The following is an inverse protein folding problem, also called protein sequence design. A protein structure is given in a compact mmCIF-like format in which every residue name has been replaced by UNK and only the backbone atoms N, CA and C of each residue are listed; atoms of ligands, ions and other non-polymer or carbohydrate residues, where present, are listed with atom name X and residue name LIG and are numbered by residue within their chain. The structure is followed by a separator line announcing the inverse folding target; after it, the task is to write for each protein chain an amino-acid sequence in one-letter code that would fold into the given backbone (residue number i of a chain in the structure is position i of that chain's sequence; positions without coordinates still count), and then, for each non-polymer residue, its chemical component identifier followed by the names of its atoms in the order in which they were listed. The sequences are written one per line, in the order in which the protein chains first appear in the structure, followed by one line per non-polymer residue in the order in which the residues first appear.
data_IF_435215942200
#
_entry.id   IF_435215942200
#
_cell.length_a   1.000
_cell.length_b   1.000
_cell.length_c   1.000
_cell.angle_alpha   90.00
_cell.angle_beta   90.00
_cell.angle_gamma   90.00
#
_symmetry.space_group_name_H-M   'P 1'
#
loop_
_entity.id
_entity.type
_entity.pdbx_description
1 polymer ?
#
# COMPACT_ATOMS: atom_id res chain seq x y z
N UNK A 1 -9.56 -42.38 -19.45
CA UNK A 1 -10.45 -41.86 -17.87
C UNK A 1 -9.76 -41.46 -16.62
N UNK A 2 -9.84 -40.17 -16.37
CA UNK A 2 -9.55 -39.67 -14.80
C UNK A 2 -8.16 -39.60 -13.86
N UNK A 3 -7.26 -38.81 -14.59
CA UNK A 3 -6.22 -38.90 -13.83
C UNK A 3 -7.00 -37.15 -12.95
N UNK A 4 -7.76 -37.21 -12.46
CA UNK A 4 -8.08 -35.87 -11.65
C UNK A 4 -8.13 -36.38 -10.11
N UNK A 5 -6.72 -36.31 -9.42
CA UNK A 5 -6.66 -36.34 -8.30
C UNK A 5 -5.17 -35.67 -7.65
N UNK A 6 -4.50 -34.30 -7.98
CA UNK A 6 -4.08 -33.67 -7.30
C UNK A 6 -3.41 -32.52 -7.03
N UNK A 7 -4.74 -31.85 -7.92
CA UNK A 7 -4.65 -30.45 -7.74
C UNK A 7 -4.72 -29.66 -6.54
N UNK A 8 -4.91 -30.10 -5.52
CA UNK A 8 -5.35 -29.55 -4.36
C UNK A 8 -4.59 -29.64 -2.87
N UNK A 9 -2.78 -30.58 -3.56
CA UNK A 9 -1.92 -30.44 -2.10
C UNK A 9 -0.83 -29.19 -2.20
N UNK A 10 -1.47 -28.06 -2.36
CA UNK A 10 -1.45 -26.92 -1.66
C UNK A 10 -1.73 -26.85 -0.55
N UNK A 11 -0.48 -26.77 0.44
CA UNK A 11 -1.37 -26.47 1.98
C UNK A 11 -2.02 -25.81 2.29
N UNK A 12 -3.16 -25.57 2.64
CA UNK A 12 -4.23 -24.89 2.94
C UNK A 12 -3.46 -23.91 4.02
N UNK A 13 -2.68 -24.39 4.72
CA UNK A 13 -2.14 -23.59 5.92
C UNK A 13 -1.59 -22.26 4.83
N UNK A 14 -0.91 -22.54 4.11
CA UNK A 14 -0.08 -21.66 3.22
C UNK A 14 -1.16 -20.29 2.50
N UNK A 15 -2.20 -20.90 2.32
CA UNK A 15 -3.13 -20.31 1.76
C UNK A 15 -4.16 -19.38 2.54
N UNK A 16 -4.37 -19.86 3.71
CA UNK A 16 -4.85 -18.92 4.73
C UNK A 16 -3.92 -17.53 5.43
N UNK A 17 -2.53 -18.00 5.27
CA UNK A 17 -1.47 -17.26 6.22
C UNK A 17 -1.75 -16.17 4.64
N UNK A 18 -1.43 -16.39 3.66
CA UNK A 18 -1.18 -15.67 2.44
C UNK A 18 -2.43 -14.76 2.63
N UNK A 19 -3.32 -14.97 2.60
CA UNK A 19 -4.64 -14.40 3.18
C UNK A 19 -5.37 -13.12 3.57
N UNK A 20 -4.73 -13.68 4.88
CA UNK A 20 -4.73 -13.13 6.42
C UNK A 20 -3.37 -12.05 5.71
N UNK A 21 -2.53 -11.69 5.69
CA UNK A 21 -1.34 -10.87 4.94
C UNK A 21 -1.77 -9.95 4.34
N UNK A 22 -2.72 -10.48 2.91
CA UNK A 22 -3.56 -9.47 2.02
C UNK A 22 -4.13 -9.07 2.47
N UNK A 23 -5.60 -9.52 3.18
CA UNK A 23 -6.52 -8.83 4.18
C UNK A 23 -6.19 -8.05 5.42
N UNK A 24 -5.72 -8.42 5.95
CA UNK A 24 -5.23 -7.73 7.50
C UNK A 24 -4.02 -7.03 7.85
N UNK A 25 -2.86 -7.61 7.23
CA UNK A 25 -1.61 -7.49 7.82
C UNK A 25 -0.81 -6.16 6.81
N UNK A 26 -1.33 -6.44 5.86
CA UNK A 26 -0.97 -5.55 4.65
C UNK A 26 -1.17 -3.93 4.93
N UNK A 27 -2.75 -4.10 4.65
CA UNK A 27 -3.34 -2.87 5.13
C UNK A 27 -3.12 -2.33 6.56
N UNK A 28 -2.89 -3.40 7.35
CA UNK A 28 -2.55 -2.23 8.63
C UNK A 28 -1.01 -1.67 8.28
N UNK A 29 0.03 -2.81 8.13
CA UNK A 29 1.70 -2.11 7.87
C UNK A 29 1.69 -0.87 6.78
N UNK A 30 0.74 -0.51 5.45
CA UNK A 30 0.45 0.71 5.00
C UNK A 30 0.21 1.91 5.75
N UNK A 31 -0.68 1.43 6.18
CA UNK A 31 -1.45 2.84 7.71
C UNK A 31 -0.45 3.11 8.45
N UNK A 32 0.40 2.38 9.26
CA UNK A 32 1.05 2.86 10.39
C UNK A 32 2.23 3.47 9.55
N UNK A 33 2.81 2.90 8.31
CA UNK A 33 3.97 3.67 7.33
C UNK A 33 3.59 4.95 7.06
N UNK A 34 2.13 5.35 6.20
CA UNK A 34 1.80 6.18 6.08
C UNK A 34 1.70 7.24 7.82
N UNK A 35 1.40 7.03 8.69
CA UNK A 35 0.77 7.62 9.63
C UNK A 35 2.37 8.40 9.92
N UNK A 36 3.20 7.78 10.06
CA UNK A 36 4.86 8.04 10.31
C UNK A 36 5.44 8.42 9.32
N UNK A 37 5.13 8.43 7.93
CA UNK A 37 5.19 9.55 6.74
C UNK A 37 4.54 10.89 7.13
N UNK A 38 3.23 10.58 7.48
CA UNK A 38 2.19 12.22 7.56
C UNK A 38 3.24 12.57 9.13
N UNK A 39 3.52 12.13 10.30
CA UNK A 39 4.69 12.41 11.25
C UNK A 39 5.59 12.90 11.05
N UNK A 40 6.42 12.58 10.06
CA UNK A 40 7.81 13.05 9.56
C UNK A 40 7.44 14.66 8.69
N UNK A 41 6.93 14.38 8.04
CA UNK A 41 6.14 15.44 6.95
C UNK A 41 5.20 16.65 8.00
N UNK A 42 4.35 16.71 9.14
CA UNK A 42 4.32 17.58 10.11
C UNK A 42 5.48 18.11 11.02
N UNK A 43 6.26 17.41 11.29
CA UNK A 43 7.94 17.70 11.83
C UNK A 43 8.65 18.70 10.80
N UNK A 44 8.60 18.39 9.46
CA UNK A 44 9.18 19.61 8.70
C UNK A 44 8.49 20.53 8.70
N UNK A 45 7.28 20.85 8.57
CA UNK A 45 6.45 22.05 8.78
C UNK A 45 6.43 22.77 9.33
N UNK A 46 7.35 22.53 11.17
CA UNK A 46 7.69 23.21 11.96
C UNK A 46 8.80 23.54 11.50
N UNK A 47 9.79 23.51 10.43
CA UNK A 47 10.64 24.75 10.01
C UNK A 47 9.96 26.23 9.47
N UNK A 48 10.35 27.01 10.24
CA UNK A 48 9.74 28.25 10.15
C UNK A 48 10.83 29.45 9.23
N UNK A 49 11.45 28.89 9.22
CA UNK A 49 12.67 29.73 8.33
C UNK A 49 13.20 28.82 7.63
N UNK A 50 13.90 29.49 6.19
CA UNK A 50 14.43 28.92 5.23
C UNK A 50 15.60 28.28 5.57
N UNK A 51 16.02 26.75 4.84
CA UNK A 51 17.54 26.39 5.48
C UNK A 51 17.99 27.13 4.21
N UNK A 52 19.08 28.18 5.29
CA UNK A 52 20.55 28.52 4.66
C UNK A 52 21.67 27.59 4.89
N UNK A 53 21.84 26.82 3.58
CA UNK A 53 23.32 25.96 3.83
C UNK A 53 24.22 26.92 3.66
N UNK A 54 25.01 26.87 4.31
CA UNK A 54 26.28 28.04 3.58
C UNK A 54 26.77 27.98 2.21
N UNK A 55 26.99 29.15 2.30
CA UNK A 55 27.59 30.21 0.89
C UNK A 55 26.80 30.05 -0.50
N UNK A 56 25.37 30.50 -0.15
CA UNK A 56 24.67 30.60 -1.84
C UNK A 56 23.64 29.49 -1.50
N UNK A 57 23.46 28.46 -0.91
CA UNK A 57 22.24 27.63 -0.70
C UNK A 57 21.43 27.63 0.30
N UNK A 58 20.19 28.66 -0.30
CA UNK A 58 18.67 28.98 -0.17
C UNK A 58 17.98 27.84 -0.45
N UNK A 59 17.63 26.76 0.57
CA UNK A 59 16.38 26.19 0.28
C UNK A 59 15.16 26.52 0.76
N UNK A 60 14.17 26.84 0.50
CA UNK A 60 12.82 27.60 0.53
C UNK A 60 12.20 26.65 1.36
N UNK A 61 11.16 26.90 2.38
CA UNK A 61 10.08 26.19 2.94
C UNK A 61 9.32 25.07 2.11
N UNK A 62 8.86 26.08 0.97
CA UNK A 62 7.70 24.90 -0.10
C UNK A 62 8.94 24.14 -0.60
N UNK A 63 10.04 23.94 -0.92
CA UNK A 63 10.89 23.51 -1.64
C UNK A 63 11.45 21.96 -0.56
N UNK A 64 11.72 22.16 1.00
CA UNK A 64 11.78 21.42 1.81
C UNK A 64 10.59 20.44 2.11
N UNK A 65 9.46 21.18 2.09
CA UNK A 65 8.41 20.59 2.39
C UNK A 65 8.01 19.43 1.40
N UNK A 66 8.25 19.99 -0.13
CA UNK A 66 8.31 19.19 -1.26
C UNK A 66 9.46 17.98 -0.99
N UNK A 67 10.38 18.41 -0.68
CA UNK A 67 11.90 17.47 -0.96
C UNK A 67 11.09 15.85 0.75
N UNK A 68 10.50 16.59 1.39
CA UNK A 68 9.92 15.72 2.43
C UNK A 68 9.19 14.65 2.11
N UNK A 69 8.26 15.21 2.01
CA UNK A 69 6.71 14.84 0.74
C UNK A 69 7.54 13.77 -0.15
N UNK A 70 8.35 13.78 -0.79
CA UNK A 70 8.81 13.27 -1.93
C UNK A 70 10.02 11.72 -1.29
N UNK A 71 10.66 12.30 -0.30
CA UNK A 71 11.41 11.38 1.07
C UNK A 71 10.85 10.21 1.67
N UNK A 72 9.61 10.75 1.83
CA UNK A 72 8.34 9.50 2.89
C UNK A 72 7.29 8.79 1.72
N UNK A 73 7.51 9.37 0.35
CA UNK A 73 7.17 8.57 -0.82
C UNK A 73 8.12 7.24 -1.06
N UNK A 74 9.05 7.60 -0.89
CA UNK A 74 10.29 7.00 -1.11
C UNK A 74 10.54 6.46 -0.33
N UNK A 75 10.51 6.58 1.01
CA UNK A 75 10.60 5.36 2.16
C UNK A 75 9.50 4.19 2.78
N UNK A 76 8.14 5.04 2.06
CA UNK A 76 7.27 4.29 1.71
C UNK A 76 7.06 3.09 0.72
N UNK A 77 7.50 3.12 -0.40
CA UNK A 77 7.86 2.27 -1.22
C UNK A 77 9.02 1.23 -1.01
N UNK A 78 9.84 1.59 -0.61
CA UNK A 78 10.96 1.14 -0.48
C UNK A 78 10.87 -0.19 0.54
N UNK A 79 10.03 0.17 1.74
CA UNK A 79 9.93 -0.31 2.80
C UNK A 79 8.72 -1.63 2.66
N UNK A 80 7.66 -1.01 1.45
CA UNK A 80 6.97 -2.18 1.17
C UNK A 80 7.52 -3.19 0.14
N UNK A 81 8.24 -2.80 -0.81
CA UNK A 81 9.13 -3.78 -1.76
C UNK A 81 9.94 -4.70 -0.65
N UNK A 82 10.84 -3.81 0.12
CA UNK A 82 11.74 -4.65 1.21
C UNK A 82 10.72 -6.00 2.08
N UNK A 83 9.40 -5.61 2.29
CA UNK A 83 8.91 -6.23 3.28
C UNK A 83 8.06 -7.44 2.34
N UNK A 84 7.62 -7.33 0.92
CA UNK A 84 7.26 -8.20 -0.20
C UNK A 84 8.11 -9.21 -0.10
N UNK A 85 10.09 -8.71 -0.35
CA UNK A 85 10.93 -9.42 -0.75
C UNK A 85 10.92 -10.72 0.62
N UNK A 86 11.24 -9.88 1.86
CA UNK A 86 11.30 -10.34 3.60
C UNK A 86 10.01 -11.77 3.09
N UNK A 87 8.68 -11.40 2.61
CA UNK A 87 8.17 -11.92 2.71
C UNK A 87 8.21 -13.54 1.53
N UNK A 88 8.40 -13.24 0.10
CA UNK A 88 8.88 -14.12 -0.90
C UNK A 88 10.19 -15.10 -0.05
N UNK A 89 11.03 -14.69 0.50
CA UNK A 89 12.18 -15.43 1.06
C UNK A 89 11.92 -16.04 1.65
N UNK A 90 10.69 -15.82 2.86
CA UNK A 90 10.81 -16.66 4.30
C UNK A 90 9.38 -17.19 4.56
N UNK A 91 8.35 -17.30 3.76
CA UNK A 91 7.15 -17.32 4.06
C UNK A 91 6.40 -18.06 3.28
N UNK A 92 5.97 -19.24 3.44
CA UNK A 92 5.73 -20.75 2.74
C UNK A 92 4.54 -19.93 1.52
N UNK A 93 4.64 -20.30 0.56
CA UNK A 93 4.12 -19.51 -0.57
C UNK A 93 3.29 -20.66 -1.39
N UNK A 94 2.02 -20.76 -1.80
CA UNK A 94 1.04 -21.70 -2.62
C UNK A 94 2.09 -22.36 -3.78
N UNK A 95 2.67 -23.75 -3.58
CA UNK A 95 3.52 -24.39 -4.72
C UNK A 95 3.14 -23.95 -5.62
N UNK A 96 1.43 -24.42 -6.40
CA UNK A 96 0.99 -23.95 -6.80
C UNK A 96 1.04 -22.35 -7.45
N UNK A 97 2.02 -22.36 -8.73
CA UNK A 97 1.88 -21.29 -9.43
C UNK A 97 1.20 -20.55 -9.82
N UNK A 98 -0.15 -20.91 -10.44
CA UNK A 98 -1.45 -20.44 -10.81
C UNK A 98 -2.31 -19.28 -9.61
N UNK A 99 -2.12 -20.67 -8.43
CA UNK A 99 -2.85 -19.76 -6.89
C UNK A 99 -2.63 -18.92 -6.46
N UNK A 100 -0.89 -18.85 -6.66
CA UNK A 100 -0.07 -17.51 -5.84
C UNK A 100 -0.35 -16.67 -6.68
N UNK A 101 -0.01 -16.53 -8.26
CA UNK A 101 -0.86 -15.26 -8.74
C UNK A 101 -1.70 -15.14 -8.83
N UNK A 102 -3.14 -15.42 -9.07
CA UNK A 102 -4.44 -15.11 -9.22
C UNK A 102 -4.67 -14.17 -7.82
N UNK A 103 -4.07 -15.16 -6.25
CA UNK A 103 -4.59 -13.73 -5.24
C UNK A 103 -3.85 -12.50 -5.54
N UNK A 104 -2.49 -12.37 -5.88
CA UNK A 104 -2.01 -11.26 -6.04
C UNK A 104 -2.67 -10.24 -6.76
N UNK A 105 -2.89 -10.99 -8.44
CA UNK A 105 -3.68 -10.03 -9.36
C UNK A 105 -5.09 -9.29 -8.85
N UNK A 106 -5.81 -10.38 -8.19
CA UNK A 106 -7.13 -10.57 -7.63
C UNK A 106 -6.89 -8.83 -7.04
N UNK A 107 -6.18 -9.00 -5.76
CA UNK A 107 -5.95 -7.87 -4.77
C UNK A 107 -5.57 -6.30 -5.28
N UNK A 108 -4.83 -6.90 -6.37
CA UNK A 108 -4.22 -5.49 -7.63
C UNK A 108 -5.38 -5.05 -7.82
N UNK A 109 -6.24 -5.92 -8.75
CA UNK A 109 -7.32 -5.65 -9.42
C UNK A 109 -8.57 -4.55 -8.74
N UNK A 110 -8.60 -5.18 -7.51
CA UNK A 110 -9.71 -4.65 -6.32
C UNK A 110 -9.00 -3.84 -5.91
N UNK A 111 -7.80 -3.19 -5.61
CA UNK A 111 -7.50 -1.96 -5.25
C UNK A 111 -7.30 -0.84 -6.52
N UNK A 112 -7.28 -1.28 -7.88
CA UNK A 112 -7.06 -0.13 -8.76
C UNK A 112 -8.93 -0.09 -8.95
N UNK A 113 -10.10 -1.14 -9.14
CA UNK A 113 -11.35 -0.68 -9.23
C UNK A 113 -11.50 0.11 -8.14
N UNK A 114 -11.19 -0.55 -6.47
CA UNK A 114 -11.49 0.91 -5.48
C UNK A 114 -11.07 2.23 -5.59
N UNK A 115 -9.68 2.41 -6.01
CA UNK A 115 -9.04 3.68 -7.19
C UNK A 115 -9.94 3.99 -7.75
N UNK A 116 -9.98 3.66 -8.80
CA UNK A 116 -10.99 4.13 -9.81
C UNK A 116 -12.52 4.86 -9.26
N UNK A 117 -13.22 4.47 -8.76
CA UNK A 117 -14.24 4.13 -8.10
C UNK A 117 -14.27 5.93 -6.92
N UNK A 118 -13.39 5.48 -5.99
CA UNK A 118 -13.09 6.85 -4.83
C UNK A 118 -12.28 7.82 -5.99
N UNK A 119 -11.68 8.08 -6.93
CA UNK A 119 -11.04 9.12 -7.79
C UNK A 119 -12.08 9.33 -8.77
N UNK A 120 -13.25 8.81 -9.24
CA UNK A 120 -14.15 8.99 -10.21
C UNK A 120 -15.46 9.67 -9.36
N UNK A 121 -15.27 9.92 -8.19
CA UNK A 121 -16.74 9.53 -7.23
C UNK A 121 -16.78 11.40 -6.92
N UNK A 122 -17.45 12.10 -7.99
CA UNK A 122 -17.57 13.43 -8.03
C UNK A 122 -19.42 13.46 -8.16
N UNK A 123 -19.83 14.28 -7.19
CA UNK A 123 -21.51 14.36 -7.16
C UNK A 123 -22.12 14.95 -5.77
N UNK A 124 -23.49 14.63 -5.73
CA UNK A 124 -24.27 15.32 -4.82
C UNK A 124 -24.11 13.75 -3.59
N UNK A 125 -24.07 14.32 -2.36
CA UNK A 125 -23.83 13.55 -1.30
C UNK A 125 -24.79 12.31 -1.36
N UNK A 126 -23.91 10.89 -0.79
CA UNK A 126 -24.72 10.10 -0.38
C UNK A 126 -25.05 9.81 0.79
N UNK A 127 -26.22 9.48 1.44
CA UNK A 127 -26.40 9.34 2.55
C UNK A 127 -25.56 10.10 3.78
N UNK A 128 -25.65 11.63 3.35
CA UNK A 128 -25.37 12.48 3.68
C UNK A 128 -23.36 12.64 4.34
N UNK A 129 -22.88 11.21 3.77
CA UNK A 129 -21.22 11.20 3.56
C UNK A 129 -21.08 12.16 2.15
N UNK A 130 -20.19 12.67 1.89
CA UNK A 130 -19.52 12.84 0.33
C UNK A 130 -18.96 11.77 -0.21
N UNK A 131 -19.57 11.33 -1.29
CA UNK A 131 -19.45 9.98 -1.94
C UNK A 131 -18.22 9.31 -2.10
N UNK A 132 -16.57 10.29 -2.15
CA UNK A 132 -15.61 9.69 -1.70
C UNK A 132 -15.17 9.19 -0.50
N UNK A 133 -15.75 9.66 1.02
CA UNK A 133 -16.33 9.03 2.36
C UNK A 133 -16.93 7.70 2.47
N UNK A 134 -17.95 7.72 1.77
CA UNK A 134 -18.65 6.41 1.41
C UNK A 134 -17.99 5.35 0.66
N UNK A 135 -17.45 5.72 -0.25
CA UNK A 135 -16.28 4.70 -1.15
C UNK A 135 -15.33 4.11 -0.34
N UNK A 136 -14.63 5.09 0.72
CA UNK A 136 -13.71 4.54 1.49
C UNK A 136 -14.11 3.47 3.17
N UNK A 137 -15.20 4.34 3.39
CA UNK A 137 -16.09 3.31 4.16
C UNK A 137 -16.30 1.54 3.85
N UNK A 138 -16.76 2.26 3.18
CA UNK A 138 -17.72 0.40 1.96
C UNK A 138 -16.15 -0.45 1.95
N UNK A 139 -15.10 -0.05 1.47
CA UNK A 139 -14.04 -0.99 0.47
C UNK A 139 -12.75 -1.06 1.54
N UNK A 140 -13.10 0.24 2.36
CA UNK A 140 -11.81 -0.67 3.69
C UNK A 140 -12.55 -0.76 5.05
N UNK A 141 -12.09 -1.97 5.49
CA UNK A 141 -12.60 -1.60 6.75
C UNK A 141 -11.80 -1.64 8.42
N UNK A 142 -10.37 -0.90 7.61
CA UNK A 142 -9.62 -0.21 8.13
C UNK A 142 -9.30 1.16 7.55
N UNK A 143 -9.59 2.09 8.19
CA UNK A 143 -9.47 3.46 7.53
C UNK A 143 -8.98 4.69 8.83
N UNK A 144 -8.62 4.05 9.58
CA UNK A 144 -8.35 4.95 11.02
C UNK A 144 -7.42 6.39 10.56
N UNK A 145 -6.16 5.95 9.48
CA UNK A 145 -5.63 7.35 9.03
C UNK A 145 -6.23 8.16 8.04
N UNK A 146 -6.94 7.63 7.87
CA UNK A 146 -8.00 8.55 6.66
C UNK A 146 -8.11 9.72 7.28
N UNK A 147 -9.07 10.59 8.95
CA UNK A 147 -8.99 11.69 8.44
C UNK A 147 -7.73 11.97 9.47
N UNK A 148 -6.46 11.72 9.37
CA UNK A 148 -5.31 12.54 9.63
C UNK A 148 -4.67 13.11 8.12
N UNK A 149 -5.03 12.62 7.00
CA UNK A 149 -4.64 12.64 5.61
C UNK A 149 -5.36 14.29 5.17
N UNK A 150 -4.50 15.27 4.84
CA UNK A 150 -5.02 16.53 4.59
C UNK A 150 -5.62 16.30 2.94
N UNK A 151 -5.59 15.13 2.55
CA UNK A 151 -5.89 15.08 1.05
C UNK A 151 -6.12 13.10 1.61
N UNK A 152 -7.41 12.89 1.87
CA UNK A 152 -8.10 11.37 1.81
C UNK A 152 -7.87 10.81 0.28
N UNK A 153 -8.04 11.34 -1.04
CA UNK A 153 -8.23 10.94 -2.22
C UNK A 153 -6.74 10.00 -2.50
N UNK A 154 -5.37 10.51 -1.82
CA UNK A 154 -4.12 9.94 -1.81
C UNK A 154 -4.40 8.50 -1.05
N UNK A 155 -5.36 8.10 -0.41
CA UNK A 155 -5.29 6.69 0.14
C UNK A 155 -5.74 5.53 -0.91
N UNK A 156 -6.32 5.29 -1.52
CA UNK A 156 -6.53 4.79 -2.36
C UNK A 156 -5.15 4.49 -3.40
N UNK A 157 -4.59 5.79 -3.53
CA UNK A 157 -3.80 5.35 -4.56
C UNK A 157 -2.73 4.56 -3.58
N UNK A 158 -2.45 5.26 -2.32
CA UNK A 158 -1.49 4.41 -1.67
C UNK A 158 -1.59 2.90 -1.27
N UNK A 159 -2.75 2.51 -1.25
CA UNK A 159 -3.63 1.23 -1.00
C UNK A 159 -2.96 0.07 -2.60
N UNK A 160 -3.23 1.37 -3.63
CA UNK A 160 -2.55 0.32 -4.70
C UNK A 160 -1.38 -0.12 -5.20
N UNK A 161 -0.74 1.10 -4.39
CA UNK A 161 0.77 1.14 -4.91
C UNK A 161 1.24 -0.02 -3.25
N UNK A 162 0.88 -0.44 -2.67
CA UNK A 162 1.09 -1.19 -1.57
C UNK A 162 0.83 -2.27 -2.27
N UNK A 163 -0.41 -3.24 -2.52
CA UNK A 163 -0.38 -4.46 -2.93
C UNK A 163 0.65 -4.27 -4.51
N UNK A 164 0.76 -3.84 -5.10
CA UNK A 164 1.51 -3.69 -6.30
C UNK A 164 3.19 -3.93 -5.83
N UNK A 165 3.70 -2.93 -5.18
CA UNK A 165 5.21 -3.19 -4.52
C UNK A 165 5.27 -4.33 -3.73
N UNK A 166 4.12 -4.48 -2.73
CA UNK A 166 4.46 -6.18 -1.92
C UNK A 166 4.51 -6.78 -3.05
N UNK A 167 3.59 -7.27 -3.97
CA UNK A 167 3.66 -8.51 -4.97
C UNK A 167 5.02 -8.25 -6.01
N UNK A 168 5.63 -6.98 -6.49
CA UNK A 168 7.12 -7.31 -6.56
C UNK A 168 7.92 -7.61 -5.88
N UNK A 169 7.75 -7.20 -4.82
CA UNK A 169 9.18 -7.70 -3.58
C UNK A 169 8.65 -9.43 -3.58
N UNK A 170 7.78 -9.82 -3.31
CA UNK A 170 7.35 -11.63 -3.66
C UNK A 170 7.89 -12.12 -4.47
N UNK A 171 7.52 -11.36 -5.96
CA UNK A 171 8.55 -11.92 -7.20
C UNK A 171 9.68 -11.80 -7.23
N UNK A 172 10.78 -10.91 -7.16
CA UNK A 172 11.71 -10.65 -7.19
C UNK A 172 12.71 -11.75 -6.04
N UNK A 173 11.92 -11.68 -4.90
CA UNK A 173 12.56 -12.79 -3.79
C UNK A 173 12.67 -14.29 -4.53
N UNK A 174 10.96 -14.57 -5.21
CA UNK A 174 10.99 -16.32 -5.44
C UNK A 174 11.49 -16.35 -6.97
N UNK A 175 11.95 -15.79 -7.47
CA UNK A 175 12.89 -15.68 -8.69
C UNK A 175 14.17 -15.79 -8.21
N UNK A 176 14.95 -15.09 -7.01
CA UNK A 176 16.25 -15.48 -6.60
C UNK A 176 16.27 -16.80 -5.39
N UNK A 177 15.15 -17.67 -5.42
CA UNK A 177 15.27 -18.73 -4.60
C UNK A 177 14.82 -19.78 -5.60
N UNK A 178 15.21 -20.00 -6.78
CA UNK A 178 15.32 -20.77 -7.88
C UNK A 178 16.16 -20.85 -8.93
#
# INVERSE_FOLDING_TARGET
MTHSRSVFRSSPVAFIFLLLMLVGILPLLSQVLAYFCLLLMDSSAWFSRDLVLSEGFTISRVSLLQITRWFCLAVFCLGLLAMGHVYGRYMPLPRQRLWRYILFLLFILYAQVVCTLVLSAGGEPILGYQPYDFALLVCFSFHWVAPYLKEPQWLPVLIMLTYTLFSAGVFTAHQQNK
#
